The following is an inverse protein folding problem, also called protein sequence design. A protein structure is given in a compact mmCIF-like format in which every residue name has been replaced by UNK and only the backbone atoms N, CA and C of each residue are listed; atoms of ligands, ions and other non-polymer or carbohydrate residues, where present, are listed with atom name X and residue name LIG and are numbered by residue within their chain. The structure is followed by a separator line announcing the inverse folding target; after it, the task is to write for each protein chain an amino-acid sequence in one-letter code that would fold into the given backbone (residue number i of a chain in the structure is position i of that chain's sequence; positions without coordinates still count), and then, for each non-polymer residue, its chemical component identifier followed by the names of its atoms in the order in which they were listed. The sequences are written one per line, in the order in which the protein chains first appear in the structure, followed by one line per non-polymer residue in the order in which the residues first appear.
data_IF_912515217586
#
_entry.id   IF_912515217586
#
_cell.length_a   1.000
_cell.length_b   1.000
_cell.length_c   1.000
_cell.angle_alpha   90.00
_cell.angle_beta   90.00
_cell.angle_gamma   90.00
#
_symmetry.space_group_name_H-M   'P 1'
#
loop_
_entity.id
_entity.type
_entity.pdbx_description
1 polymer ?
#
# COMPACT_ATOMS: atom_id res chain seq x y z
N UNK A 1 -19.76 21.10 -4.45
CA UNK A 1 -18.06 21.44 -5.72
C UNK A 1 -17.83 20.25 -5.00
N UNK A 2 -17.29 19.44 -6.12
CA UNK A 2 -16.44 18.17 -6.56
C UNK A 2 -15.18 18.60 -6.38
N UNK A 3 -14.04 18.64 -5.13
CA UNK A 3 -12.73 18.87 -5.83
C UNK A 3 -12.47 17.93 -6.64
N UNK A 4 -11.89 17.72 -7.50
CA UNK A 4 -10.69 16.18 -8.44
C UNK A 4 -10.04 16.12 -7.16
N UNK A 5 -10.49 14.50 -6.77
CA UNK A 5 -9.24 13.95 -6.07
C UNK A 5 -8.16 13.48 -7.04
N UNK A 6 -6.50 13.20 -5.97
CA UNK A 6 -5.87 13.43 -7.21
C UNK A 6 -5.55 11.68 -7.50
N UNK A 7 -5.24 11.10 -8.77
CA UNK A 7 -5.57 10.01 -9.65
C UNK A 7 -4.26 9.90 -10.03
N UNK A 8 -3.43 8.81 -9.93
CA UNK A 8 -2.56 8.55 -10.53
C UNK A 8 -2.83 6.54 -11.17
N UNK A 9 -3.11 6.74 -12.36
CA UNK A 9 -3.63 6.04 -13.02
C UNK A 9 -3.02 5.16 -14.37
N UNK A 10 -2.42 3.76 -14.48
CA UNK A 10 -1.86 3.24 -15.21
C UNK A 10 -0.45 2.91 -15.45
N UNK A 11 0.36 3.72 -14.81
CA UNK A 11 1.80 4.16 -14.64
C UNK A 11 2.16 2.58 -14.01
N UNK A 12 3.59 2.69 -14.45
CA UNK A 12 4.69 2.22 -13.97
C UNK A 12 5.90 3.33 -13.37
N UNK A 13 5.63 3.02 -11.86
CA UNK A 13 6.40 3.66 -10.90
C UNK A 13 7.83 2.64 -10.54
N UNK A 14 8.81 2.82 -10.48
CA UNK A 14 9.77 2.40 -10.06
C UNK A 14 11.07 3.05 -9.05
N UNK A 15 11.46 2.66 -7.87
CA UNK A 15 12.68 3.28 -6.84
C UNK A 15 13.44 2.56 -6.66
N UNK A 16 15.09 3.22 -6.48
CA UNK A 16 15.59 2.45 -6.29
C UNK A 16 16.15 2.52 -5.12
N UNK A 17 16.19 3.19 -4.20
CA UNK A 17 16.73 3.92 -3.08
C UNK A 17 15.50 4.19 -1.36
N UNK A 18 14.49 4.76 -1.97
CA UNK A 18 13.71 5.15 -1.24
C UNK A 18 11.75 4.50 -1.37
N UNK A 19 11.06 5.10 -0.74
CA UNK A 19 9.50 5.23 -0.89
C UNK A 19 9.17 5.26 -2.33
N UNK A 20 8.62 4.33 -3.37
CA UNK A 20 7.94 4.89 -4.33
C UNK A 20 6.80 6.29 -4.12
N UNK A 21 5.90 5.62 -3.21
CA UNK A 21 5.17 6.71 -3.54
C UNK A 21 4.88 7.18 -2.07
N UNK A 22 4.38 8.40 -1.74
CA UNK A 22 4.11 8.82 -0.09
C UNK A 22 2.90 9.99 -0.37
N UNK A 23 1.78 8.84 0.77
CA UNK A 23 1.02 9.82 1.01
C UNK A 23 0.74 10.39 2.03
N UNK A 24 0.63 11.54 2.43
CA UNK A 24 0.93 12.06 4.19
C UNK A 24 -0.35 12.65 3.79
N UNK A 25 -1.25 13.38 3.30
CA UNK A 25 -2.79 13.76 3.42
C UNK A 25 -3.51 13.65 2.25
N UNK A 26 -4.96 13.68 2.33
CA UNK A 26 -5.82 12.92 1.48
C UNK A 26 -6.28 11.81 1.20
N UNK A 27 -7.07 11.71 0.35
CA UNK A 27 -7.39 10.41 -0.22
C UNK A 27 -7.46 10.07 -1.94
N UNK A 28 -6.09 10.13 -2.36
CA UNK A 28 -5.87 9.80 -3.73
C UNK A 28 -6.24 8.20 -4.43
N UNK A 29 -6.86 8.14 -5.79
CA UNK A 29 -6.59 6.61 -6.23
C UNK A 29 -5.58 6.51 -6.79
N UNK A 30 -4.57 5.16 -7.02
CA UNK A 30 -3.86 4.74 -7.67
C UNK A 30 -4.50 3.68 -8.06
N UNK A 31 -4.58 3.46 -9.32
CA UNK A 31 -5.34 2.34 -9.95
C UNK A 31 -4.84 1.79 -11.44
N UNK A 32 -4.59 0.30 -11.32
CA UNK A 32 -3.57 -0.12 -12.85
C UNK A 32 -2.54 0.21 -12.40
N UNK A 33 -1.82 0.05 -11.69
CA UNK A 33 -0.55 1.11 -11.54
C UNK A 33 0.38 -0.23 -10.85
N UNK A 34 1.78 -0.25 -11.78
CA UNK A 34 2.68 -1.25 -11.53
C UNK A 34 3.88 -0.64 -10.54
N UNK A 35 3.82 -1.13 -9.54
CA UNK A 35 4.94 -0.45 -8.11
C UNK A 35 6.30 -0.92 -7.85
N UNK A 36 7.05 -1.12 -8.13
CA UNK A 36 8.33 -1.97 -7.78
C UNK A 36 9.46 -0.47 -7.21
N UNK A 37 9.69 -1.39 -6.12
CA UNK A 37 11.34 -0.90 -5.23
C UNK A 37 11.86 -1.58 -4.64
N UNK A 38 13.51 -1.18 -5.17
CA UNK A 38 14.52 -2.25 -4.59
C UNK A 38 15.25 -2.32 -3.91
N UNK A 39 14.83 -1.08 -2.88
CA UNK A 39 15.45 -1.28 -1.20
C UNK A 39 14.36 -0.56 -0.62
N UNK A 40 13.19 0.42 -0.96
CA UNK A 40 12.79 0.97 -0.07
C UNK A 40 11.14 0.30 0.15
N UNK A 41 10.11 1.30 0.70
CA UNK A 41 8.84 0.71 0.13
C UNK A 41 7.89 0.88 -0.36
N UNK A 42 6.96 0.59 -0.77
CA UNK A 42 6.23 0.39 -2.58
C UNK A 42 5.32 2.11 -2.32
N UNK A 43 4.40 1.63 -1.50
CA UNK A 43 3.82 3.00 -1.19
C UNK A 43 4.10 3.19 0.30
N UNK A 44 4.09 3.92 1.02
CA UNK A 44 3.82 4.40 2.30
C UNK A 44 2.83 5.80 2.63
N UNK A 45 1.94 5.44 3.68
CA UNK A 45 0.57 6.26 3.80
C UNK A 45 0.68 6.46 5.37
N UNK A 46 0.87 7.74 5.72
CA UNK A 46 0.94 8.37 7.39
C UNK A 46 0.20 9.29 7.82
N UNK A 47 0.09 9.95 8.57
CA UNK A 47 -0.77 10.57 9.53
C UNK A 47 -2.05 10.39 9.25
N UNK A 48 -3.06 11.25 8.37
CA UNK A 48 -4.39 10.75 8.79
C UNK A 48 -5.03 10.44 6.73
N UNK A 49 -4.18 10.35 6.38
CA UNK A 49 -4.80 9.99 4.46
C UNK A 49 -5.49 8.70 4.55
N UNK A 50 -6.21 8.66 3.73
CA UNK A 50 -7.11 7.47 3.04
C UNK A 50 -7.14 7.59 1.84
N UNK A 51 -6.12 6.64 0.84
CA UNK A 51 -6.11 6.60 -0.06
C UNK A 51 -6.51 5.33 -0.93
N UNK A 52 -7.37 5.15 -2.11
CA UNK A 52 -7.63 3.78 -2.56
C UNK A 52 -6.72 3.41 -3.45
N UNK A 53 -6.17 2.13 -2.84
CA UNK A 53 -5.05 1.65 -3.77
C UNK A 53 -6.16 -0.01 -4.68
N UNK A 54 -6.48 0.41 -5.87
CA UNK A 54 -6.80 -0.71 -6.99
C UNK A 54 -6.29 -0.98 -8.12
N UNK A 55 -6.94 -2.95 -8.48
CA UNK A 55 -5.92 -3.30 -9.63
C UNK A 55 -4.74 -3.18 -10.20
N UNK A 56 -3.30 -2.77 -9.28
CA UNK A 56 -2.68 -2.72 -9.08
C UNK A 56 -1.86 -3.95 -8.30
N UNK A 57 -0.33 -3.81 -8.99
CA UNK A 57 0.35 -4.68 -8.79
C UNK A 57 1.72 -4.13 -7.69
N UNK A 58 2.02 -4.75 -6.94
CA UNK A 58 3.01 -4.46 -6.11
C UNK A 58 3.86 -5.48 -5.94
N UNK A 59 5.21 -5.26 -6.22
CA UNK A 59 6.58 -6.12 -6.59
C UNK A 59 7.50 -5.73 -6.37
N UNK A 60 8.46 -6.64 -6.24
CA UNK A 60 10.53 -6.76 -6.29
C UNK A 60 10.68 -5.94 -5.02
N UNK A 61 9.80 -5.89 -3.68
CA UNK A 61 9.83 -4.84 -2.33
C UNK A 61 10.80 -5.77 -1.44
N UNK A 62 11.93 -5.14 -1.52
CA UNK A 62 12.78 -5.54 -0.44
C UNK A 62 12.17 -5.29 1.15
N UNK A 63 11.66 -3.80 1.28
CA UNK A 63 11.09 -3.49 2.47
C UNK A 63 9.30 -4.00 2.43
N UNK A 64 8.33 -3.61 3.34
CA UNK A 64 6.86 -3.48 2.81
C UNK A 64 6.83 -3.05 1.27
N UNK A 65 5.52 -3.90 1.16
CA UNK A 65 4.97 -3.22 -0.44
C UNK A 65 4.10 -1.87 -0.24
N UNK A 66 3.23 -1.99 0.99
CA UNK A 66 2.59 -0.93 1.47
C UNK A 66 2.53 -0.56 2.97
N UNK A 67 2.67 0.49 3.28
CA UNK A 67 3.03 0.41 4.50
C UNK A 67 1.64 1.80 4.94
N UNK A 68 0.69 1.34 6.01
CA UNK A 68 0.34 2.13 7.17
C UNK A 68 0.46 2.69 8.28
N UNK A 69 0.90 3.80 8.32
CA UNK A 69 1.17 4.66 10.11
C UNK A 69 0.14 5.69 11.10
N UNK A 70 0.21 5.67 12.06
CA UNK A 70 -0.07 6.63 12.61
C UNK A 70 -1.23 6.40 12.40
N UNK A 71 -2.25 7.18 11.96
CA UNK A 71 -4.08 7.14 11.98
C UNK A 71 -4.12 7.04 10.88
N UNK A 72 -3.45 6.68 9.62
CA UNK A 72 -3.72 6.54 8.18
C UNK A 72 -4.44 5.33 8.21
N UNK A 73 -5.80 5.29 6.59
CA UNK A 73 -6.92 4.43 6.53
C UNK A 73 -6.52 4.42 4.97
N UNK A 74 -7.39 3.84 4.55
CA UNK A 74 -7.55 3.74 2.88
C UNK A 74 -8.01 1.95 2.69
N UNK A 75 -8.01 1.90 1.05
CA UNK A 75 -8.73 0.41 0.35
C UNK A 75 -7.64 0.26 -0.29
N UNK A 76 -7.22 -1.05 -0.38
CA UNK A 76 -6.78 -1.77 -1.14
C UNK A 76 -7.75 -2.84 -1.72
N UNK A 77 -7.79 -2.91 -3.05
CA UNK A 77 -9.18 -3.13 -3.52
C UNK A 77 -8.43 -4.29 -4.80
N UNK A 78 -8.77 -5.75 -4.93
CA UNK A 78 -8.29 -6.20 -6.37
C UNK A 78 -7.11 -6.18 -6.83
N UNK A 79 -6.09 -5.86 -5.69
CA UNK A 79 -4.43 -5.73 -5.87
C UNK A 79 -3.83 -7.12 -5.61
N UNK A 80 -2.79 -6.94 -6.53
CA UNK A 80 -1.73 -8.35 -6.48
C UNK A 80 -0.63 -7.72 -6.20
N UNK A 81 -0.02 -8.57 -5.11
CA UNK A 81 1.09 -8.40 -4.22
C UNK A 81 2.04 -9.88 -4.17
N UNK A 82 3.15 -9.54 -5.20
CA UNK A 82 3.90 -10.84 -5.36
C UNK A 82 5.65 -10.44 -5.17
N UNK A 83 6.06 -11.67 -5.03
CA UNK A 83 7.71 -11.36 -4.78
C UNK A 83 8.43 -10.24 -4.11
N UNK A 84 7.48 -10.10 -2.90
CA UNK A 84 8.09 -9.55 -1.93
C UNK A 84 8.86 -9.96 -1.11
N UNK A 85 10.21 -9.53 -1.18
CA UNK A 85 11.32 -10.29 0.13
C UNK A 85 10.76 -9.70 1.51
N UNK A 86 10.15 -7.92 1.45
CA UNK A 86 9.91 -8.27 2.86
C UNK A 86 8.43 -8.00 2.96
N UNK A 87 7.65 -7.68 3.48
CA UNK A 87 6.25 -7.61 3.93
C UNK A 87 5.33 -6.95 2.76
N UNK A 88 3.80 -7.92 2.75
CA UNK A 88 3.27 -7.27 1.67
C UNK A 88 2.17 -6.23 2.19
N UNK A 89 1.51 -6.21 3.40
CA UNK A 89 1.06 -4.66 3.88
C UNK A 89 1.68 -4.47 5.47
N UNK A 90 2.15 -3.39 6.04
CA UNK A 90 1.92 -3.63 7.48
C UNK A 90 1.48 -2.06 7.82
N UNK A 91 0.34 -2.11 8.93
CA UNK A 91 -0.65 -1.46 9.39
C UNK A 91 0.14 -1.08 10.58
N UNK A 92 0.51 -0.22 11.29
CA UNK A 92 0.71 0.33 12.43
C UNK A 92 0.31 1.49 12.93
N UNK A 93 0.82 1.77 14.99
CA UNK A 93 0.25 2.54 15.36
C UNK A 93 -1.59 2.70 15.29
N UNK A 94 -2.38 3.86 14.91
CA UNK A 94 -3.21 3.49 15.25
C UNK A 94 -4.20 3.41 13.59
N UNK A 95 -3.00 3.17 12.88
CA UNK A 95 -3.72 2.65 11.54
C UNK A 95 -5.28 1.79 11.09
N UNK A 96 -6.14 2.40 10.28
CA UNK A 96 -6.99 0.79 9.98
C UNK A 96 -7.65 0.82 8.68
N UNK A 97 -6.38 0.29 7.85
CA UNK A 97 -6.68 -0.23 6.64
C UNK A 97 -7.48 -1.81 5.79
N UNK A 98 -8.53 -1.00 5.19
CA UNK A 98 -9.03 -2.37 4.30
C UNK A 98 -8.27 -2.73 3.55
N UNK A 99 -8.45 -4.50 3.34
CA UNK A 99 -7.92 -4.98 2.25
C UNK A 99 -9.27 -6.13 1.75
N UNK A 100 -9.02 -6.42 0.21
CA UNK A 100 -10.29 -6.52 -0.18
C UNK A 100 -10.03 -7.20 -2.12
N UNK A 101 -10.36 -8.62 -1.75
CA UNK A 101 -10.03 -9.12 -3.15
C UNK A 101 -8.44 -9.06 -2.99
N UNK A 102 -7.68 -8.96 -2.94
CA UNK A 102 -6.45 -9.08 -2.93
C UNK A 102 -5.53 -9.99 -2.89
N UNK A 103 -4.19 -10.44 -3.46
CA UNK A 103 -4.01 -11.18 -3.53
C UNK A 103 -2.42 -11.17 -3.13
N UNK A 104 -1.55 -12.38 -2.66
CA UNK A 104 -0.48 -12.13 -1.15
C UNK A 104 0.47 -13.41 -2.16
N UNK A 105 0.97 -13.30 -2.52
CA UNK A 105 2.14 -14.44 -3.15
C UNK A 105 3.46 -14.40 -2.98
N UNK A 106 4.06 -15.93 -2.53
CA UNK A 106 5.83 -15.76 -3.17
C UNK A 106 6.43 -14.46 -2.12
N UNK A 107 6.01 -14.38 -0.79
CA UNK A 107 6.67 -13.15 0.19
C UNK A 107 8.12 -13.88 1.07
N UNK A 108 8.91 -13.17 0.94
CA UNK A 108 10.43 -13.72 1.99
C UNK A 108 10.03 -13.40 3.46
N UNK A 109 9.01 -12.42 3.58
CA UNK A 109 8.61 -12.43 5.07
C UNK A 109 6.89 -12.19 4.87
N UNK A 110 6.23 -12.29 6.69
CA UNK A 110 4.75 -12.32 6.42
C UNK A 110 4.17 -11.55 5.83
N UNK A 111 3.30 -11.57 4.69
CA UNK A 111 2.28 -11.04 4.00
C UNK A 111 1.79 -9.82 4.42
N UNK A 112 0.78 -9.98 5.28
CA UNK A 112 0.11 -9.15 6.50
C UNK A 112 0.67 -9.16 7.93
N UNK A 113 1.10 -8.04 8.33
CA UNK A 113 1.35 -7.72 9.24
C UNK A 113 0.59 -6.42 10.12
N UNK A 114 -0.18 -6.88 11.34
CA UNK A 114 -0.96 -5.60 11.86
C UNK A 114 0.18 -5.42 13.76
N UNK A 115 0.02 -4.35 14.04
CA UNK A 115 0.97 -4.15 15.02
C UNK A 115 0.91 -3.02 16.09
N UNK A 116 0.36 -3.07 17.44
CA UNK A 116 0.14 -1.59 18.04
C UNK A 116 -1.17 -1.59 17.85
N UNK A 117 -1.64 -0.32 17.93
CA UNK A 117 -3.33 -0.37 17.87
C UNK A 117 -4.20 -0.62 16.75
N UNK A 118 -3.10 -1.05 15.69
CA UNK A 118 -3.70 -1.03 14.26
C UNK A 118 -5.01 -1.98 13.91
N UNK A 119 -5.72 -1.75 13.74
CA UNK A 119 -6.99 -2.23 13.05
C UNK A 119 -7.42 -2.98 11.79
N UNK A 120 -6.62 -3.64 11.02
CA UNK A 120 -6.95 -3.90 9.30
C UNK A 120 -8.09 -4.84 9.81
N UNK A 121 -9.10 -4.90 8.41
CA UNK A 121 -9.94 -5.65 8.07
C UNK A 121 -9.46 -5.85 6.51
N UNK A 122 -9.31 -7.52 6.79
CA UNK A 122 -8.98 -8.12 5.43
C UNK A 122 -10.29 -9.01 5.19
N UNK A 123 -10.53 -9.03 4.36
CA UNK A 123 -11.72 -9.46 3.03
C UNK A 123 -11.29 -10.13 2.15
N UNK A 124 -11.70 -11.75 1.32
CA UNK A 124 -11.64 -12.16 0.32
C UNK A 124 -12.93 -11.17 -0.47
#
# INVERSE_FOLDING_TARGET
DCEPQPELRGFSLRSSSATCVLVEHGGPTISRCTITSSEGHGVLVRGAARPTIRESTLHGHRKAAIVFRDHAGGQVVDSCFRANSGHGIVASGAASPLVESSEFAAHGSPAVVVRGQATAVIRE
#
